data_IF_178733082160
#
_entry.id   IF_178733082160
#
_cell.length_a   1.000
_cell.length_b   1.000
_cell.length_c   1.000
_cell.angle_alpha   90.00
_cell.angle_beta   90.00
_cell.angle_gamma   90.00
#
_symmetry.space_group_name_H-M   'P 1'
#
loop_
_entity.id
_entity.type
_entity.pdbx_description
1 polymer ?
#
# COMPACT_ATOMS: atom_id res chain seq x y z
N UNK A 1 9.98 -7.13 -21.33
CA UNK A 1 9.35 -6.24 -20.27
C UNK A 1 9.22 -5.74 -21.55
N UNK A 2 7.83 -5.06 -21.36
CA UNK A 2 7.54 -3.91 -22.68
C UNK A 2 7.69 -2.54 -22.52
N UNK A 3 8.66 -1.50 -23.11
CA UNK A 3 9.24 -0.45 -23.22
C UNK A 3 8.41 0.61 -22.84
N UNK A 4 7.13 0.26 -22.91
CA UNK A 4 5.94 1.72 -22.25
C UNK A 4 5.56 1.16 -21.13
N UNK A 5 6.09 0.15 -19.86
CA UNK A 5 5.56 0.16 -18.41
C UNK A 5 6.65 0.80 -17.75
N UNK A 6 8.12 0.91 -18.08
CA UNK A 6 8.69 2.24 -17.81
C UNK A 6 8.73 3.75 -17.88
N UNK A 7 7.85 4.09 -18.92
CA UNK A 7 8.40 5.28 -19.25
C UNK A 7 7.30 6.33 -18.41
N UNK A 8 5.98 5.36 -18.23
CA UNK A 8 5.37 6.49 -17.36
C UNK A 8 5.37 7.03 -15.42
N UNK A 9 6.06 5.56 -15.00
CA UNK A 9 6.59 5.56 -13.83
C UNK A 9 8.14 6.54 -13.92
N UNK A 10 8.72 6.56 -14.73
CA UNK A 10 9.82 7.11 -14.87
C UNK A 10 9.89 9.12 -14.53
N UNK A 11 8.25 9.36 -15.62
CA UNK A 11 8.39 10.59 -15.65
C UNK A 11 7.14 11.36 -14.30
N UNK A 12 6.60 10.74 -14.15
CA UNK A 12 5.14 10.94 -13.58
C UNK A 12 5.01 10.43 -11.96
N UNK A 13 5.25 10.60 -11.04
CA UNK A 13 4.65 10.27 -9.49
C UNK A 13 2.98 10.23 -9.13
N UNK A 14 2.20 10.82 -10.26
CA UNK A 14 1.02 10.74 -10.19
C UNK A 14 0.11 10.95 -11.34
N UNK A 15 -0.64 11.88 -10.94
CA UNK A 15 -1.94 11.95 -12.11
C UNK A 15 -0.81 13.27 -13.00
N UNK A 16 -1.49 12.73 -14.57
CA UNK A 16 -0.56 13.85 -15.58
C UNK A 16 -2.03 13.89 -16.79
N UNK A 17 -1.21 14.48 -17.78
CA UNK A 17 -2.05 14.73 -18.62
C UNK A 17 -3.25 15.83 -18.22
N UNK A 18 -4.64 15.32 -19.03
CA UNK A 18 -5.81 15.85 -18.70
C UNK A 18 -6.26 15.31 -17.07
N UNK A 19 -5.83 14.49 -16.43
CA UNK A 19 -6.36 14.04 -15.18
C UNK A 19 -5.72 14.98 -14.29
N UNK A 20 -4.33 14.88 -14.51
CA UNK A 20 -3.66 15.66 -13.73
C UNK A 20 -3.89 17.40 -13.42
N UNK A 21 -4.39 17.56 -15.24
CA UNK A 21 -4.77 19.42 -14.95
C UNK A 21 -5.69 19.32 -14.19
N UNK A 22 -7.22 18.45 -14.36
CA UNK A 22 -8.22 18.56 -13.28
C UNK A 22 -7.96 17.79 -12.31
N UNK A 23 -7.12 17.23 -11.69
CA UNK A 23 -6.93 17.00 -10.44
C UNK A 23 -5.98 18.25 -9.49
N UNK A 24 -5.59 19.17 -10.12
CA UNK A 24 -5.08 20.46 -9.97
C UNK A 24 -6.19 21.33 -9.96
N UNK A 25 -6.95 21.71 -10.72
CA UNK A 25 -8.29 22.56 -10.52
C UNK A 25 -9.25 22.17 -9.57
N UNK A 26 -9.18 20.86 -9.24
CA UNK A 26 -9.93 20.71 -8.05
C UNK A 26 -9.56 21.19 -6.68
N UNK A 27 -8.70 21.13 -6.40
CA UNK A 27 -7.61 22.11 -5.10
C UNK A 27 -8.43 23.31 -4.77
N UNK A 28 -8.46 23.57 -3.92
CA UNK A 28 -8.92 24.32 -3.01
C UNK A 28 -8.28 25.91 -3.81
N UNK A 29 -8.25 27.40 -4.07
CA UNK A 29 -7.76 28.26 -4.28
C UNK A 29 -7.36 28.06 -5.68
N UNK A 30 -6.92 27.04 -6.76
CA UNK A 30 -6.69 26.99 -7.55
C UNK A 30 -6.14 28.13 -7.97
N UNK A 31 -4.83 28.34 -9.13
CA UNK A 31 -5.43 29.61 -10.49
C UNK A 31 -5.75 29.38 -11.33
N UNK A 32 -5.97 30.38 -12.41
CA UNK A 32 -6.47 30.49 -13.35
C UNK A 32 -6.44 29.44 -14.33
N UNK A 33 -7.08 28.80 -15.34
CA UNK A 33 -7.49 27.34 -15.74
C UNK A 33 -5.83 27.11 -16.94
N UNK A 34 -5.73 28.05 -17.59
CA UNK A 34 -4.51 28.46 -18.14
C UNK A 34 -2.99 28.72 -17.65
N UNK A 35 -3.36 29.02 -16.03
CA UNK A 35 -1.90 29.59 -15.24
C UNK A 35 -1.42 27.78 -14.69
N UNK A 36 -2.26 26.76 -14.35
CA UNK A 36 -2.46 25.63 -14.00
C UNK A 36 -2.25 24.71 -15.08
N UNK A 37 -2.71 24.97 -16.66
CA UNK A 37 -2.22 24.02 -17.57
C UNK A 37 -0.62 24.69 -17.99
N UNK A 38 -0.22 25.70 -17.38
CA UNK A 38 1.18 26.70 -18.67
C UNK A 38 1.94 25.96 -17.07
N UNK A 39 1.58 25.61 -15.32
CA UNK A 39 2.46 25.61 -15.18
C UNK A 39 3.44 24.20 -14.78
N UNK A 40 1.87 23.25 -15.42
CA UNK A 40 2.00 21.49 -15.95
C UNK A 40 2.53 21.31 -16.97
N UNK A 41 2.54 22.71 -17.94
CA UNK A 41 3.23 22.12 -19.12
C UNK A 41 4.69 22.37 -19.34
N UNK A 42 5.22 23.13 -18.28
CA UNK A 42 6.95 23.16 -18.45
C UNK A 42 7.25 21.87 -17.44
N UNK A 43 6.67 21.12 -16.64
CA UNK A 43 6.92 19.99 -15.79
C UNK A 43 7.81 18.74 -16.65
N UNK A 44 8.76 18.04 -16.42
CA UNK A 44 8.85 16.95 -17.31
C UNK A 44 9.91 17.17 -18.60
N UNK A 45 10.55 18.47 -18.58
CA UNK A 45 10.87 19.18 -19.61
C UNK A 45 10.24 18.98 -21.26
N UNK A 46 9.23 19.51 -20.66
CA UNK A 46 7.82 19.68 -21.81
C UNK A 46 7.25 18.45 -22.28
N UNK A 47 7.27 16.96 -21.69
CA UNK A 47 6.60 15.95 -21.73
C UNK A 47 5.23 16.32 -21.65
N UNK A 48 4.89 16.77 -20.32
CA UNK A 48 4.32 17.14 -19.93
C UNK A 48 3.27 17.58 -21.38
N UNK A 49 3.83 18.57 -21.75
CA UNK A 49 2.95 19.46 -22.61
C UNK A 49 2.43 18.82 -23.90
N UNK A 50 3.45 17.40 -24.36
CA UNK A 50 3.42 16.81 -25.23
C UNK A 50 2.14 15.78 -25.31
N UNK A 51 2.08 15.36 -23.76
CA UNK A 51 1.14 14.47 -23.54
C UNK A 51 -0.32 15.15 -23.28
N UNK A 52 -0.54 15.89 -22.71
CA UNK A 52 -1.68 16.87 -22.43
C UNK A 52 -2.16 17.41 -23.86
N UNK A 53 -1.50 17.85 -24.73
CA UNK A 53 -1.13 18.14 -26.09
C UNK A 53 -1.89 17.45 -27.35
N UNK A 54 -1.77 15.94 -26.59
CA UNK A 54 -2.19 14.87 -27.60
C UNK A 54 -3.46 14.83 -27.06
N UNK A 55 -3.59 14.51 -25.70
CA UNK A 55 -5.35 13.78 -25.20
C UNK A 55 -6.67 15.31 -25.26
N UNK A 56 -5.70 16.36 -25.31
CA UNK A 56 -6.43 17.40 -25.66
C UNK A 56 -7.38 17.60 -27.20
N UNK A 57 -6.77 17.26 -27.78
CA UNK A 57 -6.36 17.21 -29.51
C UNK A 57 -7.10 16.28 -29.53
N UNK A 58 -6.97 14.74 -29.24
CA UNK A 58 -7.63 13.77 -29.51
C UNK A 58 -9.50 14.04 -29.29
N UNK A 59 -9.31 14.30 -28.01
CA UNK A 59 -10.71 14.79 -27.25
C UNK A 59 -11.36 15.68 -28.60
N UNK A 60 -10.29 16.80 -28.79
CA UNK A 60 -11.19 18.44 -29.53
C UNK A 60 -11.58 17.55 -30.52
N UNK A 61 -10.95 16.33 -31.52
CA UNK A 61 -11.08 15.96 -32.73
C UNK A 61 -12.30 14.67 -32.94
N UNK A 62 -12.67 14.12 -31.84
CA UNK A 62 -13.16 13.05 -31.05
C UNK A 62 -15.24 13.60 -31.76
N UNK A 63 -15.46 12.48 -31.93
CA UNK A 63 -16.83 12.37 -32.34
C UNK A 63 -17.96 12.83 -31.24
N UNK A 64 -17.58 12.62 -30.07
CA UNK A 64 -18.35 12.98 -28.28
C UNK A 64 -18.87 14.63 -29.03
N UNK A 65 -20.19 14.34 -28.54
CA UNK A 65 -20.99 15.80 -28.27
C UNK A 65 -19.89 16.95 -27.45
N UNK A 66 -20.61 17.94 -27.32
CA UNK A 66 -20.15 19.03 -26.95
C UNK A 66 -20.30 18.99 -25.55
N UNK A 67 -21.86 18.30 -25.25
CA UNK A 67 -22.31 17.88 -23.99
C UNK A 67 -21.57 16.67 -23.08
N UNK A 68 -20.99 15.92 -23.82
CA UNK A 68 -20.61 14.75 -23.36
C UNK A 68 -18.98 14.84 -22.85
N UNK A 69 -18.87 16.24 -23.68
CA UNK A 69 -17.21 16.42 -23.40
C UNK A 69 -17.53 17.46 -21.96
N UNK A 70 -18.21 18.49 -22.15
CA UNK A 70 -18.69 18.88 -20.61
C UNK A 70 -18.64 17.72 -19.73
N UNK A 71 -19.76 17.11 -19.50
CA UNK A 71 -19.86 16.47 -18.53
C UNK A 71 -18.77 15.43 -17.85
N UNK A 72 -17.78 15.05 -18.68
CA UNK A 72 -16.14 14.48 -18.18
C UNK A 72 -15.87 15.21 -17.90
N UNK A 73 -15.60 16.56 -18.13
CA UNK A 73 -14.83 17.57 -17.51
C UNK A 73 -15.31 18.01 -16.49
N UNK A 74 -16.87 18.73 -16.26
CA UNK A 74 -17.37 18.87 -15.01
C UNK A 74 -17.09 17.88 -13.73
N UNK A 75 -17.30 16.40 -14.46
CA UNK A 75 -17.23 15.61 -13.62
C UNK A 75 -15.52 15.15 -12.52
N UNK A 76 -14.68 15.23 -13.81
CA UNK A 76 -13.13 15.47 -13.13
C UNK A 76 -12.75 16.54 -12.35
N UNK A 77 -13.27 17.53 -12.62
CA UNK A 77 -13.11 18.66 -12.19
C UNK A 77 -14.02 18.83 -10.67
N UNK A 78 -14.82 18.22 -10.50
CA UNK A 78 -15.68 18.56 -9.40
C UNK A 78 -16.83 20.23 -9.66
N UNK A 79 -17.06 20.14 -10.82
CA UNK A 79 -17.26 21.68 -11.13
C UNK A 79 -17.01 22.77 -11.16
N UNK A 80 -15.54 22.12 -10.78
CA UNK A 80 -14.74 23.63 -10.41
C UNK A 80 -14.53 24.45 -12.30
N UNK A 81 -14.36 23.66 -12.97
CA UNK A 81 -13.97 23.95 -14.35
C UNK A 81 -15.65 24.10 -15.10
N UNK A 82 -16.84 24.68 -15.15
CA UNK A 82 -17.51 24.82 -15.95
C UNK A 82 -17.01 25.71 -17.32
N UNK A 83 -16.67 25.36 -18.53
CA UNK A 83 -16.90 26.19 -19.82
C UNK A 83 -18.31 26.60 -20.13
N UNK A 84 -18.12 28.15 -19.71
CA UNK A 84 -19.85 28.58 -19.73
C UNK A 84 -19.92 28.53 -21.10
N UNK A 85 -21.01 29.68 -20.89
CA UNK A 85 -21.91 29.26 -22.28
C UNK A 85 -21.13 30.16 -23.40
N UNK A 86 -20.30 31.42 -23.22
CA UNK A 86 -19.20 31.78 -23.83
C UNK A 86 -18.22 31.18 -24.75
N UNK A 87 -17.49 29.83 -24.14
CA UNK A 87 -16.81 29.40 -25.03
C UNK A 87 -16.82 27.86 -24.70
N UNK A 88 -17.22 27.17 -25.55
CA UNK A 88 -17.52 25.75 -25.68
C UNK A 88 -16.51 24.97 -25.06
N UNK A 89 -16.26 23.65 -24.60
CA UNK A 89 -16.00 22.59 -23.99
C UNK A 89 -14.80 22.35 -24.80
N UNK A 90 -14.94 22.38 -26.50
CA UNK A 90 -14.12 22.40 -27.85
C UNK A 90 -13.41 23.56 -27.41
N UNK A 91 -13.90 24.55 -27.05
CA UNK A 91 -12.87 26.11 -27.25
C UNK A 91 -12.36 26.23 -26.58
N UNK A 92 -12.28 25.44 -24.96
CA UNK A 92 -11.66 25.28 -24.05
C UNK A 92 -10.08 24.06 -24.56
N UNK A 93 -10.91 23.17 -24.81
CA UNK A 93 -9.71 22.46 -25.26
C UNK A 93 -8.58 23.02 -26.29
N UNK A 94 -9.09 23.86 -27.19
CA UNK A 94 -8.04 24.09 -27.92
C UNK A 94 -7.42 25.15 -27.56
N UNK A 95 -7.68 26.11 -26.63
CA UNK A 95 -6.95 27.17 -25.91
C UNK A 95 -5.83 26.61 -25.02
N UNK A 96 -6.48 25.30 -24.39
CA UNK A 96 -5.28 24.30 -23.22
C UNK A 96 -4.25 24.00 -24.77
N UNK A 97 -4.58 23.04 -25.84
CA UNK A 97 -3.76 23.12 -26.43
C UNK A 97 -3.20 23.59 -27.39
N UNK A 98 -3.06 25.43 -27.51
CA UNK A 98 -2.32 26.47 -27.57
C UNK A 98 -1.48 26.50 -26.76
N UNK A 99 -1.28 26.71 -25.60
CA UNK A 99 -0.54 26.18 -24.50
C UNK A 99 0.72 25.61 -25.16
N UNK A 100 -0.35 24.05 -24.73
CA UNK A 100 0.57 23.27 -25.24
C UNK A 100 1.87 23.14 -26.36
N UNK A 101 1.20 23.58 -27.27
CA UNK A 101 2.00 23.88 -28.40
C UNK A 101 3.03 25.28 -28.26
N UNK A 102 2.81 25.98 -27.37
CA UNK A 102 3.86 27.16 -26.85
C UNK A 102 4.85 26.73 -26.38
N UNK A 103 4.81 25.64 -25.85
CA UNK A 103 5.44 24.84 -24.23
C UNK A 103 6.17 23.73 -24.63
N UNK A 104 5.97 23.13 -26.27
CA UNK A 104 6.28 22.05 -26.74
C UNK A 104 7.67 22.25 -26.95
N UNK A 105 8.95 21.93 -26.69
CA UNK A 105 10.07 22.37 -27.09
C UNK A 105 10.29 21.76 -29.01
N UNK A 106 10.87 23.17 -29.47
CA UNK A 106 11.12 23.02 -30.65
C UNK A 106 12.09 22.35 -31.06
N UNK A 107 12.85 21.48 -31.87
CA UNK A 107 13.94 20.93 -31.96
C UNK A 107 14.34 19.86 -31.31
N UNK A 108 14.10 19.53 -30.27
CA UNK A 108 14.12 17.66 -29.07
C UNK A 108 13.92 16.81 -30.77
N UNK A 109 15.13 16.06 -31.00
CA UNK A 109 14.84 14.91 -31.70
C UNK A 109 13.62 14.33 -30.91
N UNK A 110 13.07 13.55 -31.25
CA UNK A 110 11.84 12.96 -30.68
C UNK A 110 12.83 11.47 -29.82
N UNK A 111 13.39 11.68 -29.20
CA UNK A 111 13.48 10.63 -28.78
C UNK A 111 12.86 9.34 -28.73
N UNK A 112 13.57 8.75 -28.92
CA UNK A 112 12.72 7.11 -30.17
C UNK A 112 11.65 6.53 -28.27
N UNK A 113 10.79 7.46 -28.45
CA UNK A 113 9.74 7.59 -26.97
C UNK A 113 8.11 7.25 -27.64
N UNK A 114 8.24 7.47 -28.82
CA UNK A 114 7.08 7.76 -29.67
C UNK A 114 6.66 6.18 -29.96
N UNK A 115 5.73 5.59 -29.50
CA UNK A 115 4.98 4.15 -30.33
C UNK A 115 3.76 4.13 -29.06
N UNK A 116 2.61 3.97 -30.04
CA UNK A 116 1.65 3.74 -29.76
C UNK A 116 1.24 2.41 -30.24
N UNK A 117 0.26 1.29 -30.42
CA UNK A 117 0.91 0.21 -29.40
C UNK A 117 1.31 -1.17 -30.80
N UNK A 118 2.46 -2.09 -30.35
CA UNK A 118 2.24 -3.16 -30.82
C UNK A 118 3.02 -4.73 -30.03
N UNK A 119 2.99 -4.11 -28.94
CA UNK A 119 3.65 -5.43 -28.08
C UNK A 119 3.32 -5.69 -26.64
N UNK A 120 2.40 -5.56 -26.19
CA UNK A 120 1.49 -5.81 -24.56
C UNK A 120 0.74 -7.41 -25.71
N UNK A 121 1.13 -8.38 -24.43
CA UNK A 121 0.60 -9.43 -25.00
C UNK A 121 -1.47 -9.65 -25.01
N UNK A 122 -2.04 -8.44 -24.53
CA UNK A 122 -2.98 -8.15 -24.73
C UNK A 122 -3.41 -6.86 -25.74
N UNK A 123 -3.88 -7.22 -26.86
CA UNK A 123 -4.07 -6.40 -28.03
C UNK A 123 -4.75 -4.63 -27.67
N UNK A 124 -4.73 -3.77 -28.40
CA UNK A 124 -5.75 -2.43 -28.32
C UNK A 124 -7.09 -3.04 -28.05
N UNK A 125 -7.99 -3.83 -28.28
CA UNK A 125 -9.30 -4.36 -28.61
C UNK A 125 -9.41 -4.63 -26.89
N UNK A 126 -8.42 -5.03 -26.42
CA UNK A 126 -8.27 -6.04 -25.39
C UNK A 126 -8.94 -5.32 -24.12
N UNK A 127 -7.48 -4.16 -24.32
CA UNK A 127 -7.29 -2.86 -23.29
C UNK A 127 -9.04 -2.41 -23.07
N UNK A 128 -9.53 -1.65 -24.65
CA UNK A 128 -10.30 -1.27 -24.13
C UNK A 128 -11.88 -2.05 -24.01
N UNK A 129 -11.88 -3.44 -24.15
CA UNK A 129 -12.58 -3.97 -23.46
C UNK A 129 -13.00 -4.09 -21.85
N UNK A 130 -11.34 -4.24 -21.67
CA UNK A 130 -10.93 -4.41 -19.76
C UNK A 130 -11.96 -2.98 -19.07
N UNK A 131 -11.22 -2.10 -19.59
CA UNK A 131 -11.57 -0.37 -18.93
C UNK A 131 -13.53 -0.52 -19.56
N UNK A 132 -14.23 -0.49 -20.30
CA UNK A 132 -15.19 -0.61 -20.45
C UNK A 132 -16.19 -1.46 -19.72
N UNK A 133 -15.42 -2.69 -19.22
CA UNK A 133 -16.07 -3.97 -18.24
C UNK A 133 -16.36 -3.39 -16.62
N UNK A 134 -14.99 -2.60 -16.43
CA UNK A 134 -14.61 -2.03 -15.28
C UNK A 134 -15.01 -0.73 -15.11
N UNK A 135 -15.87 0.24 -16.29
CA UNK A 135 -16.62 1.35 -16.08
C UNK A 135 -17.82 0.83 -15.76
N UNK A 136 -18.41 -0.44 -16.70
CA UNK A 136 -19.55 -0.91 -16.21
C UNK A 136 -20.17 -1.26 -14.89
N UNK A 137 -18.88 -1.71 -14.31
CA UNK A 137 -19.33 -2.01 -12.66
C UNK A 137 -18.96 -1.20 -11.73
N UNK A 138 -18.45 -0.14 -11.91
CA UNK A 138 -18.49 0.99 -11.36
C UNK A 138 -19.65 1.91 -11.14
N UNK A 139 -20.59 1.91 -12.62
CA UNK A 139 -21.34 3.18 -13.16
C UNK A 139 -22.38 2.94 -11.93
N UNK A 140 -23.20 2.11 -11.20
CA UNK A 140 -24.18 2.16 -10.68
C UNK A 140 -24.00 2.86 -9.59
N UNK A 141 -22.85 2.62 -8.52
CA UNK A 141 -22.14 3.12 -7.54
C UNK A 141 -21.69 4.58 -7.79
N UNK A 142 -21.16 4.83 -9.28
CA UNK A 142 -20.73 5.99 -9.85
C UNK A 142 -22.36 7.24 -9.63
N UNK A 143 -23.01 6.54 -10.20
CA UNK A 143 -24.24 7.51 -10.79
C UNK A 143 -25.10 7.92 -9.62
N UNK A 144 -25.18 6.73 -8.35
CA UNK A 144 -25.70 7.22 -7.14
C UNK A 144 -24.96 7.92 -6.46
N UNK A 145 -23.65 8.30 -6.29
CA UNK A 145 -22.66 9.22 -5.90
C UNK A 145 -23.37 10.66 -6.62
N UNK A 146 -23.36 10.59 -8.04
CA UNK A 146 -23.22 11.59 -8.82
C UNK A 146 -24.41 12.28 -8.43
N UNK A 147 -25.63 11.96 -8.37
CA UNK A 147 -26.73 11.86 -8.22
C UNK A 147 -27.29 12.84 -6.62
N UNK A 148 -26.22 12.42 -5.60
CA UNK A 148 -26.61 12.73 -3.96
C UNK A 148 -25.67 13.65 -4.09
N UNK A 149 -24.87 13.80 -4.78
CA UNK A 149 -24.13 15.14 -4.80
C UNK A 149 -24.79 16.37 -4.76
N UNK A 150 -24.26 17.08 -3.94
CA UNK A 150 -24.93 18.17 -3.99
C UNK A 150 -25.21 19.50 -5.24
N UNK A 151 -24.61 18.60 -6.48
CA UNK A 151 -24.42 19.06 -7.87
C UNK A 151 -24.32 18.50 -8.83
N UNK A 152 -25.61 17.24 -9.12
CA UNK A 152 -25.31 16.12 -9.82
C UNK A 152 -24.82 16.68 -11.63
N UNK A 153 -23.75 15.68 -11.84
CA UNK A 153 -24.14 16.29 -13.52
C UNK A 153 -24.34 14.69 -14.18
N UNK A 154 -24.88 15.14 -14.70
CA UNK A 154 -25.64 13.60 -15.69
C UNK A 154 -24.57 13.13 -16.71
N UNK A 155 -25.04 12.04 -17.54
CA UNK A 155 -24.59 11.57 -18.59
C UNK A 155 -22.91 11.25 -18.26
N UNK A 156 -22.42 11.13 -17.14
CA UNK A 156 -20.92 10.91 -16.91
C UNK A 156 -20.49 9.48 -17.34
N UNK A 157 -21.30 8.50 -16.77
CA UNK A 157 -20.73 7.09 -17.74
C UNK A 157 -20.96 7.14 -19.21
N UNK A 158 -21.97 7.39 -19.40
CA UNK A 158 -22.30 7.38 -21.20
C UNK A 158 -20.87 8.11 -21.61
N UNK A 159 -20.63 9.44 -21.49
CA UNK A 159 -19.53 10.09 -21.73
C UNK A 159 -18.17 9.45 -21.74
N UNK A 160 -18.12 8.69 -20.51
CA UNK A 160 -17.20 8.31 -20.31
C UNK A 160 -16.51 6.97 -21.02
N UNK A 161 -17.64 5.98 -20.90
CA UNK A 161 -17.50 5.08 -21.93
C UNK A 161 -17.06 5.41 -23.44
N UNK A 162 -17.88 6.36 -24.04
CA UNK A 162 -17.61 6.89 -25.82
C UNK A 162 -16.17 7.81 -25.61
N UNK A 163 -15.57 8.31 -24.43
CA UNK A 163 -14.02 8.48 -24.26
C UNK A 163 -13.15 7.07 -24.13
N UNK A 164 -13.66 6.24 -23.99
CA UNK A 164 -12.94 4.75 -24.06
C UNK A 164 -13.00 4.19 -25.61
N UNK A 165 -14.30 4.49 -26.24
CA UNK A 165 -14.68 3.79 -26.96
C UNK A 165 -14.18 4.43 -28.53
N UNK A 166 -14.45 5.97 -28.38
CA UNK A 166 -14.04 6.79 -29.80
C UNK A 166 -12.84 7.99 -29.60
N UNK A 167 -12.29 7.43 -28.68
CA UNK A 167 -11.02 8.65 -28.04
C UNK A 167 -9.74 8.02 -28.10
N UNK A 168 -9.71 6.97 -26.27
CA UNK A 168 -8.38 6.82 -26.28
C UNK A 168 -8.63 5.84 -24.61
N UNK A 169 -8.80 4.53 -24.62
CA UNK A 169 -8.94 3.91 -23.62
C UNK A 169 -8.38 3.64 -22.36
N UNK A 170 -6.94 4.89 -22.34
CA UNK A 170 -5.92 4.42 -21.05
C UNK A 170 -6.42 5.98 -20.88
N UNK A 171 -6.55 7.20 -21.35
CA UNK A 171 -7.21 8.53 -21.04
C UNK A 171 -8.63 7.97 -20.80
N UNK A 172 -9.53 7.48 -21.21
CA UNK A 172 -10.76 6.88 -20.56
C UNK A 172 -10.62 6.32 -18.96
N UNK A 173 -9.74 5.68 -18.95
CA UNK A 173 -9.22 4.89 -17.54
C UNK A 173 -8.93 6.26 -16.60
N UNK A 174 -8.24 6.87 -16.99
CA UNK A 174 -7.43 7.90 -16.02
C UNK A 174 -8.80 9.38 -15.56
N UNK A 175 -9.37 8.80 -16.63
CA UNK A 175 -10.53 10.29 -16.10
C UNK A 175 -11.68 9.23 -15.49
N UNK A 176 -12.09 7.90 -15.56
CA UNK A 176 -12.92 7.54 -14.70
C UNK A 176 -12.08 7.32 -13.12
N UNK A 177 -10.68 7.11 -13.43
CA UNK A 177 -9.91 6.90 -11.90
C UNK A 177 -10.18 8.58 -11.25
N UNK A 178 -10.45 9.48 -12.01
CA UNK A 178 -10.02 11.06 -11.15
C UNK A 178 -11.50 10.87 -10.90
N UNK A 179 -13.08 10.76 -11.28
CA UNK A 179 -13.93 11.19 -11.06
C UNK A 179 -14.09 10.40 -9.91
N UNK A 180 -14.16 8.81 -9.77
CA UNK A 180 -14.10 8.10 -9.12
C UNK A 180 -13.30 8.97 -7.46
N UNK A 181 -12.09 9.24 -7.55
CA UNK A 181 -11.38 10.34 -6.42
C UNK A 181 -12.03 11.21 -6.29
N UNK A 182 -12.69 11.83 -7.33
CA UNK A 182 -13.12 13.36 -6.96
C UNK A 182 -14.48 13.47 -6.26
N UNK A 183 -15.66 12.27 -6.35
CA UNK A 183 -16.50 12.09 -5.65
C UNK A 183 -16.71 11.14 -4.64
N UNK A 184 -15.60 10.61 -4.16
CA UNK A 184 -14.94 9.40 -3.07
C UNK A 184 -15.91 8.39 -3.29
N UNK A 185 -15.92 7.83 -4.67
CA UNK A 185 -17.05 7.20 -4.93
C UNK A 185 -16.49 5.74 -4.72
N UNK A 186 -17.35 4.75 -3.59
CA UNK A 186 -16.99 3.80 -3.13
C UNK A 186 -16.25 2.49 -3.73
N UNK A 187 -15.04 1.89 -4.15
CA UNK A 187 -14.25 0.61 -4.51
C UNK A 187 -14.18 -0.06 -3.85
N UNK A 188 -15.15 -1.49 -4.05
CA UNK A 188 -14.78 -2.44 -3.23
C UNK A 188 -13.50 -3.39 -3.79
N UNK A 189 -12.55 -4.08 -3.01
CA UNK A 189 -11.44 -4.91 -2.97
C UNK A 189 -11.22 -5.30 -4.17
N UNK A 190 -11.94 -5.92 -4.82
CA UNK A 190 -12.18 -6.62 -5.88
C UNK A 190 -12.06 -5.18 -7.11
N UNK A 191 -12.57 -4.47 -7.17
CA UNK A 191 -12.36 -3.57 -8.19
C UNK A 191 -11.22 -2.77 -8.12
N UNK A 192 -10.70 -1.92 -6.79
CA UNK A 192 -9.10 -2.29 -6.85
C UNK A 192 -8.67 -2.87 -7.14
N UNK A 193 -8.65 -4.35 -7.50
CA UNK A 193 -7.38 -5.11 -7.89
C UNK A 193 -7.19 -4.93 -9.14
N UNK A 194 -8.50 -4.99 -9.72
CA UNK A 194 -8.84 -4.99 -11.42
C UNK A 194 -8.33 -3.64 -11.88
N UNK A 195 -8.56 -2.42 -11.35
CA UNK A 195 -7.91 -1.18 -11.27
C UNK A 195 -6.50 -1.08 -11.47
N UNK A 196 -5.92 -1.65 -11.00
CA UNK A 196 -4.59 -1.82 -10.43
C UNK A 196 -4.15 -3.13 -11.57
N UNK A 197 -4.49 -3.69 -11.92
CA UNK A 197 -4.03 -4.60 -12.83
C UNK A 197 -4.22 -3.86 -14.12
N UNK A 198 -4.87 -3.28 -14.31
CA UNK A 198 -5.39 -2.21 -16.04
C UNK A 198 -4.11 -1.01 -15.38
N UNK A 199 -4.00 -0.69 -14.52
CA UNK A 199 -2.77 0.90 -13.92
C UNK A 199 -1.57 0.00 -14.61
N UNK A 200 -0.98 -1.18 -14.43
CA UNK A 200 0.24 -2.53 -13.98
C UNK A 200 -0.10 -2.09 -16.11
N UNK A 201 -0.52 -2.59 -16.31
CA UNK A 201 -0.74 -3.07 -17.99
C UNK A 201 -0.28 -1.30 -18.42
N UNK A 202 -0.51 -0.51 -18.26
CA UNK A 202 -0.25 0.60 -18.87
C UNK A 202 0.95 1.58 -18.50
N UNK A 203 1.10 0.92 -17.66
CA UNK A 203 2.68 1.23 -17.23
C UNK A 203 2.39 2.75 -15.64
N UNK A 204 0.92 2.55 -15.10
CA UNK A 204 0.89 3.88 -14.36
C UNK A 204 1.46 3.26 -13.22
N UNK A 205 2.23 4.52 -12.61
CA UNK A 205 2.62 4.43 -10.89
C UNK A 205 1.82 4.19 -10.09
N UNK A 206 1.93 3.91 -8.74
CA UNK A 206 1.54 3.31 -7.72
C UNK A 206 0.34 4.43 -6.91
N UNK A 207 0.99 5.77 -7.05
CA UNK A 207 0.17 6.60 -6.59
C UNK A 207 -1.16 7.18 -7.61
N UNK A 208 -0.55 6.96 -9.20
CA UNK A 208 -1.77 7.42 -10.16
C UNK A 208 -3.25 6.68 -9.70
N UNK A 209 -3.19 5.38 -9.56
CA UNK A 209 -4.23 4.80 -9.49
C UNK A 209 -4.58 4.69 -7.83
N UNK A 210 -4.02 4.87 -6.73
CA UNK A 210 -5.06 4.51 -5.58
C UNK A 210 -4.33 6.03 -4.64
N UNK A 211 -3.97 6.88 -5.32
CA UNK A 211 -4.07 7.57 -3.75
C UNK A 211 -5.25 8.75 -4.37
N UNK A 212 -6.08 8.98 -2.93
CA UNK A 212 -7.33 9.17 -3.04
C UNK A 212 -8.78 8.59 -3.75
N UNK A 213 -7.97 7.06 -3.75
CA UNK A 213 -9.53 6.40 -4.62
C UNK A 213 -9.84 5.85 -2.77
N UNK A 214 -11.51 5.61 -2.76
CA UNK A 214 -12.31 5.25 -1.51
C UNK A 214 -12.42 4.07 -1.59
N UNK A 215 -11.35 2.92 -1.62
CA UNK A 215 -11.14 1.68 -1.49
C UNK A 215 -12.33 1.04 0.08
N UNK A 216 -12.76 0.63 -0.72
CA UNK A 216 -13.80 -0.10 0.76
C UNK A 216 -13.21 -1.87 1.06
N UNK A 217 -11.79 -1.30 1.95
CA UNK A 217 -11.06 -2.38 2.52
C UNK A 217 -12.14 -2.97 3.85
N UNK A 218 -11.40 -4.20 3.28
CA UNK A 218 -11.82 -5.03 4.58
C UNK A 218 -12.00 -5.16 5.59
N UNK A 219 -12.52 -5.05 7.14
CA UNK A 219 -12.70 -4.99 7.95
C UNK A 219 -11.34 -5.77 8.66
N UNK A 220 -10.97 -5.38 9.47
CA UNK A 220 -9.89 -5.98 10.09
C UNK A 220 -10.50 -6.47 11.31
N UNK A 221 -11.12 -6.99 11.66
CA UNK A 221 -12.13 -7.29 13.32
C UNK A 221 -11.84 -8.61 13.39
N UNK A 222 -11.36 -9.51 12.56
CA UNK A 222 -10.85 -10.84 12.60
C UNK A 222 -9.27 -11.23 12.32
N UNK A 223 -9.08 -11.10 13.51
CA UNK A 223 -7.55 -11.38 13.53
C UNK A 223 -6.56 -12.56 12.73
N UNK A 224 -7.72 -13.86 12.39
CA UNK A 224 -7.53 -15.29 11.71
C UNK A 224 -7.27 -14.48 10.26
N UNK A 225 -8.88 -14.55 9.94
CA UNK A 225 -9.07 -13.42 8.66
C UNK A 225 -8.06 -12.54 7.98
N UNK A 226 -7.56 -11.68 9.10
CA UNK A 226 -5.91 -10.58 8.79
C UNK A 226 -4.86 -11.14 8.51
N UNK A 227 -4.48 -12.03 9.34
CA UNK A 227 -3.47 -12.92 9.47
C UNK A 227 -2.93 -13.38 8.27
N UNK A 228 -4.10 -14.24 7.41
CA UNK A 228 -3.76 -14.90 5.74
C UNK A 228 -3.53 -13.83 4.80
N UNK A 229 -3.89 -12.45 5.29
CA UNK A 229 -3.27 -11.37 4.29
C UNK A 229 -1.75 -11.12 4.20
N UNK A 230 -0.80 -11.65 4.94
CA UNK A 230 0.46 -11.33 5.69
C UNK A 230 0.82 -12.71 4.55
N UNK A 231 2.05 -12.43 3.49
CA UNK A 231 2.72 -13.53 2.93
C UNK A 231 3.87 -14.05 3.61
N UNK A 232 4.60 -12.90 4.32
CA UNK A 232 5.45 -13.59 5.98
C UNK A 232 5.64 -13.36 6.60
N UNK A 233 6.14 -12.16 7.36
CA UNK A 233 5.46 -11.75 8.80
C UNK A 233 4.64 -10.72 8.88
N UNK A 234 4.42 -10.79 10.44
CA UNK A 234 3.19 -9.43 11.16
C UNK A 234 3.37 -9.55 12.23
N UNK A 235 2.51 -8.45 13.16
CA UNK A 235 2.50 -8.28 14.30
C UNK A 235 3.90 -7.83 15.00
N UNK A 236 4.44 -8.20 15.62
CA UNK A 236 5.45 -8.15 16.90
C UNK A 236 6.32 -8.44 16.42
N UNK A 237 6.80 -9.50 15.41
CA UNK A 237 8.10 -10.51 15.31
C UNK A 237 8.48 -9.31 14.28
N UNK A 238 7.20 -9.20 13.63
CA UNK A 238 7.60 -8.20 11.98
C UNK A 238 8.19 -6.49 12.80
N UNK A 239 7.86 -6.21 13.78
CA UNK A 239 8.08 -4.97 14.37
C UNK A 239 9.76 -4.93 14.82
N UNK A 240 10.31 -6.16 15.81
CA UNK A 240 11.59 -6.91 15.44
C UNK A 240 12.32 -6.89 14.79
N UNK A 241 12.12 -7.38 13.60
CA UNK A 241 12.57 -7.38 12.09
C UNK A 241 13.05 -6.18 11.38
N UNK A 242 11.72 -5.48 11.88
CA UNK A 242 11.70 -3.93 11.07
C UNK A 242 13.30 -2.82 12.16
N UNK A 243 13.04 -3.64 13.35
CA UNK A 243 14.16 -2.91 14.26
C UNK A 243 15.85 -3.18 14.12
N UNK A 244 15.76 -4.40 13.91
CA UNK A 244 17.09 -5.04 13.70
C UNK A 244 17.54 -4.58 12.15
N UNK A 245 16.68 -4.47 11.24
CA UNK A 245 17.38 -3.90 9.88
C UNK A 245 17.10 -2.39 9.88
N UNK A 246 17.08 -1.83 11.04
CA UNK A 246 17.16 -0.68 11.08
C UNK A 246 18.80 0.16 11.11
N UNK A 247 19.41 1.34 10.56
CA UNK A 247 20.17 1.80 10.70
C UNK A 247 20.41 2.85 11.81
N UNK A 248 20.51 2.61 12.91
CA UNK A 248 20.13 3.90 13.97
C UNK A 248 20.85 5.43 13.54
N UNK A 249 21.88 5.64 13.10
CA UNK A 249 22.20 6.72 12.35
C UNK A 249 21.54 7.09 11.31
N UNK A 250 20.57 6.70 10.60
CA UNK A 250 19.39 6.97 9.19
C UNK A 250 18.30 7.26 9.51
N UNK A 251 17.69 6.58 10.85
CA UNK A 251 16.08 6.82 11.26
C UNK A 251 16.26 6.97 12.81
N UNK A 252 15.29 7.27 13.53
CA UNK A 252 14.96 7.40 14.50
C UNK A 252 14.39 6.06 15.29
N UNK A 253 14.03 5.46 16.33
CA UNK A 253 13.29 5.04 17.07
C UNK A 253 11.33 5.21 16.24
N UNK A 254 11.14 6.47 16.90
CA UNK A 254 9.86 7.10 16.42
C UNK A 254 9.67 6.43 15.05
N UNK A 255 10.58 6.42 13.99
CA UNK A 255 10.45 6.57 12.97
C UNK A 255 10.78 4.97 12.30
N UNK A 256 11.33 4.49 12.89
CA UNK A 256 11.05 2.85 12.68
C UNK A 256 10.03 2.31 13.00
N UNK A 257 9.37 2.98 14.20
CA UNK A 257 8.46 2.33 14.97
C UNK A 257 6.71 2.32 13.88
N UNK A 258 6.94 4.12 13.52
CA UNK A 258 6.08 4.51 12.90
C UNK A 258 5.53 3.52 10.98
N UNK A 259 6.88 3.61 10.61
CA UNK A 259 7.02 3.18 9.25
C UNK A 259 6.61 1.54 9.42
N UNK A 260 7.41 0.58 10.69
CA UNK A 260 6.83 -0.55 11.00
C UNK A 260 4.70 -1.31 11.16
N UNK A 261 4.83 0.14 12.29
CA UNK A 261 2.87 0.29 12.42
C UNK A 261 2.54 0.13 10.72
N UNK A 262 2.59 0.60 9.64
CA UNK A 262 1.90 1.61 8.56
C UNK A 262 2.77 0.45 7.44
N UNK A 263 3.66 -0.92 7.67
CA UNK A 263 4.12 -1.80 7.18
C UNK A 263 2.60 -2.72 6.69
N UNK A 264 1.73 -2.58 6.37
CA UNK A 264 0.44 -2.67 5.74
C UNK A 264 0.74 -3.65 4.49
N UNK A 265 0.37 -4.82 4.40
CA UNK A 265 0.57 -5.38 2.51
C UNK A 265 -0.46 -5.30 2.29
N UNK A 266 -1.91 -5.51 1.80
CA UNK A 266 -2.44 -4.86 1.04
C UNK A 266 -3.80 -3.84 1.42
N UNK A 267 -4.01 -4.13 2.95
CA UNK A 267 -5.26 -3.45 3.82
C UNK A 267 -4.71 -2.89 4.56
N UNK A 268 -5.05 -1.39 4.56
CA UNK A 268 -4.46 -0.27 5.65
C UNK A 268 -4.78 -0.90 6.98
N UNK A 269 -3.75 -0.30 7.88
CA UNK A 269 -4.26 -0.97 9.37
C UNK A 269 -3.94 -2.51 9.83
N UNK A 270 -3.97 -3.13 8.70
CA UNK A 270 -3.94 -4.64 8.97
C UNK A 270 -2.26 -4.91 10.20
N UNK A 271 -1.56 -3.99 9.86
CA UNK A 271 -0.26 -4.34 10.40
C UNK A 271 -0.47 -4.18 11.66
N UNK A 272 -0.87 -2.45 12.38
CA UNK A 272 -1.27 -1.88 13.25
C UNK A 272 -2.43 -2.78 13.97
N UNK A 273 -3.00 -3.38 13.84
CA UNK A 273 -3.86 -4.23 14.12
C UNK A 273 -3.45 -5.31 14.93
N UNK A 274 -2.59 -6.02 14.11
CA UNK A 274 -1.96 -7.20 14.50
C UNK A 274 -1.00 -7.56 15.27
N UNK A 275 -0.13 -6.34 15.79
CA UNK A 275 0.52 -5.73 15.83
C UNK A 275 -0.19 -5.22 17.60
N UNK A 276 -1.33 -4.90 17.63
CA UNK A 276 -1.77 -4.45 18.80
C UNK A 276 -2.35 -5.62 20.01
N UNK A 277 -2.96 -6.43 19.03
CA UNK A 277 -2.82 -7.83 19.41
C UNK A 277 -1.93 -8.83 20.35
N UNK A 278 -0.82 -8.53 19.37
CA UNK A 278 0.43 -9.49 20.02
C UNK A 278 1.03 -8.76 21.65
N UNK A 279 1.40 -7.25 21.50
CA UNK A 279 1.28 -6.28 22.29
C UNK A 279 0.58 -6.48 23.24
N UNK A 280 -1.31 -6.55 23.13
CA UNK A 280 -1.74 -6.08 24.14
C UNK A 280 -1.76 -7.86 25.22
N UNK A 281 -1.86 -8.90 24.42
CA UNK A 281 -1.53 -10.60 24.93
C UNK A 281 -0.14 -10.05 25.91
N UNK A 282 0.99 -9.57 25.73
CA UNK A 282 1.81 -9.95 26.42
C UNK A 282 2.23 -8.65 27.41
N UNK A 283 1.08 -7.31 27.42
CA UNK A 283 0.79 -6.36 28.10
C UNK A 283 0.34 -7.00 29.20
N UNK A 284 -0.75 -7.99 28.81
CA UNK A 284 -1.84 -7.98 30.00
C UNK A 284 -1.81 -9.75 30.50
N UNK A 285 -0.20 -10.10 30.03
CA UNK A 285 0.45 -11.37 30.52
C UNK A 285 0.84 -11.41 31.79
N UNK A 286 1.39 -12.63 32.32
CA UNK A 286 2.43 -12.72 33.83
C UNK A 286 3.34 -12.27 33.64
N UNK A 287 3.81 -12.06 32.54
CA UNK A 287 5.72 -12.24 32.24
C UNK A 287 5.92 -10.72 32.99
N UNK A 288 7.35 -10.87 33.67
CA UNK A 288 8.09 -9.83 34.34
C UNK A 288 8.50 -8.57 33.50
N UNK A 289 8.81 -7.13 34.13
CA UNK A 289 9.22 -6.46 33.12
C UNK A 289 10.36 -6.70 32.18
N UNK A 290 11.47 -7.40 32.96
CA UNK A 290 12.32 -7.97 32.75
C UNK A 290 12.54 -9.19 31.71
N UNK A 291 11.68 -10.40 31.74
CA UNK A 291 11.58 -11.03 30.71
C UNK A 291 10.69 -10.50 29.25
N UNK A 292 10.16 -9.37 29.71
CA UNK A 292 9.54 -8.86 28.16
C UNK A 292 11.10 -7.97 27.48
N UNK A 293 11.97 -7.33 27.92
CA UNK A 293 12.68 -6.70 27.69
C UNK A 293 14.24 -7.53 27.20
N UNK A 294 14.05 -8.83 27.91
CA UNK A 294 14.93 -10.10 27.28
C UNK A 294 14.34 -10.52 25.91
N UNK A 295 13.15 -10.70 25.82
CA UNK A 295 12.62 -11.59 24.83
C UNK A 295 12.70 -10.28 23.49
N UNK A 296 12.89 -9.18 24.04
CA UNK A 296 12.93 -7.82 22.94
C UNK A 296 13.82 -7.35 22.73
N UNK A 297 15.08 -7.71 23.44
CA UNK A 297 16.52 -7.63 23.23
C UNK A 297 17.30 -9.22 22.61
N UNK A 298 16.60 -10.23 22.47
CA UNK A 298 16.80 -11.38 22.08
C UNK A 298 16.30 -11.42 20.68
N UNK A 299 15.22 -11.08 20.14
CA UNK A 299 14.31 -11.15 18.87
C UNK A 299 14.98 -9.84 17.82
N UNK A 300 15.53 -8.62 18.73
CA UNK A 300 15.93 -7.35 17.57
C UNK A 300 17.48 -7.49 17.84
N UNK A 301 17.92 -8.13 18.34
CA UNK A 301 19.85 -7.62 18.87
C UNK A 301 19.92 -6.03 19.30
N UNK A 302 18.67 -5.31 19.20
CA UNK A 302 18.86 -4.07 19.50
C UNK A 302 17.89 -3.33 20.17
N UNK A 303 18.20 -2.52 21.44
CA UNK A 303 17.24 -1.62 22.15
C UNK A 303 16.20 -0.63 20.91
N UNK A 304 15.56 -0.62 21.21
CA UNK A 304 14.33 0.49 20.84
C UNK A 304 15.00 1.84 20.89
N UNK A 305 15.86 2.28 21.66
CA UNK A 305 16.78 3.29 21.61
C UNK A 305 16.23 4.84 22.06
N UNK A 306 14.88 4.63 23.19
CA UNK A 306 14.89 5.26 23.88
C UNK A 306 14.72 5.48 25.48
N UNK A 307 15.68 6.29 25.70
CA UNK A 307 15.70 6.65 26.97
C UNK A 307 14.98 5.90 28.73
N UNK A 308 15.32 4.57 28.09
CA UNK A 308 14.88 3.61 29.34
C UNK A 308 13.85 3.39 29.16
N UNK A 309 12.79 3.12 28.48
CA UNK A 309 11.65 2.65 28.27
C UNK A 309 11.77 0.91 27.88
N UNK A 310 11.38 0.49 28.88
CA UNK A 310 11.62 -0.76 28.78
C UNK A 310 10.32 -1.61 29.31
N UNK A 311 10.38 -3.44 28.96
CA UNK A 311 9.56 -4.31 29.08
C UNK A 311 7.89 -3.21 28.93
N UNK A 312 7.14 -3.54 29.98
CA UNK A 312 5.95 -2.57 29.56
C UNK A 312 5.44 -1.40 29.18
N UNK A 313 6.37 -0.65 29.57
CA UNK A 313 6.93 0.91 29.03
C UNK A 313 6.55 0.75 27.28
N UNK A 314 7.58 0.07 26.74
CA UNK A 314 8.05 -0.04 25.50
C UNK A 314 6.63 -0.66 24.89
N UNK A 315 6.02 -1.68 25.41
CA UNK A 315 4.29 -2.35 24.88
C UNK A 315 3.88 -1.23 24.70
N UNK A 316 3.43 -0.67 25.82
CA UNK A 316 2.38 1.14 25.75
C UNK A 316 2.94 1.51 24.87
N UNK A 317 4.39 2.47 24.29
CA UNK A 317 4.15 3.03 23.26
C UNK A 317 4.01 2.25 21.98
N UNK A 318 4.12 1.17 21.69
CA UNK A 318 3.72 0.42 20.79
C UNK A 318 1.92 0.40 20.84
N UNK A 319 1.42 -0.09 21.75
CA UNK A 319 0.20 -0.05 21.61
C UNK A 319 -0.12 1.82 21.09
N UNK A 320 0.36 2.37 21.87
CA UNK A 320 -0.21 3.98 21.61
C UNK A 320 -0.45 4.25 20.09
N UNK A 321 1.23 4.10 19.41
CA UNK A 321 1.17 4.18 17.66
C UNK A 321 0.33 3.41 17.05
N UNK A 322 -0.09 1.95 17.46
CA UNK A 322 -1.00 1.49 16.73
C UNK A 322 -2.21 2.01 16.83
N UNK A 323 -2.82 2.39 18.08
CA UNK A 323 -4.20 3.03 18.00
C UNK A 323 -3.89 4.75 17.46
N UNK A 324 -3.24 5.11 17.65
CA UNK A 324 -2.96 6.94 17.00
C UNK A 324 -3.31 5.97 15.04
N UNK A 325 -2.63 5.31 14.62
CA UNK A 325 -2.93 4.35 13.27
C UNK A 325 -3.86 4.33 12.69
N UNK A 326 -4.26 3.19 13.63
CA UNK A 326 -5.97 3.00 13.19
C UNK A 326 -6.97 3.56 13.47
N UNK A 327 -6.94 4.88 14.35
CA UNK A 327 -7.90 5.86 14.52
C UNK A 327 -7.72 7.12 13.37
N UNK A 328 -6.38 7.13 12.52
CA UNK A 328 -6.28 7.91 11.66
C UNK A 328 -7.05 7.19 10.46
N UNK A 329 -7.26 5.59 10.55
CA UNK A 329 -7.42 5.55 9.27
C UNK A 329 -9.66 4.91 9.88
N UNK A 330 -9.39 4.50 10.77
CA UNK A 330 -11.14 4.84 11.27
C UNK A 330 -11.53 5.53 12.99
N UNK A 331 -11.77 6.73 12.17
CA UNK A 331 -12.42 7.32 13.33
C UNK A 331 -13.63 7.04 13.89
N UNK A 332 -12.94 6.68 15.60
CA UNK A 332 -13.95 6.36 16.24
C UNK A 332 -13.41 4.89 16.82
N UNK A 333 -11.94 4.04 15.79
CA UNK A 333 -11.82 2.86 16.29
C UNK A 333 -11.31 2.63 18.17
N UNK A 334 -11.95 1.77 18.62
CA UNK A 334 -11.78 1.49 19.82
C UNK A 334 -10.86 -0.06 19.80
N UNK A 335 -9.78 -0.05 20.79
CA UNK A 335 -9.14 -1.50 20.99
C UNK A 335 -10.25 -2.90 21.71
N UNK A 336 -10.28 -3.34 21.11
CA UNK A 336 -11.01 -4.72 21.64
C UNK A 336 -10.09 -5.70 22.27
N UNK A 337 -10.06 -6.15 23.41
CA UNK A 337 -8.84 -7.34 23.80
C UNK A 337 -9.13 -8.06 23.52
N UNK A 338 -7.57 -8.91 22.97
CA UNK A 338 -7.51 -10.05 21.92
C UNK A 338 -8.45 -11.10 22.27
N UNK A 339 -8.78 -12.04 21.98
CA UNK A 339 -9.71 -13.17 22.08
C UNK A 339 -8.63 -14.18 23.15
N UNK A 340 -9.07 -15.46 23.30
CA UNK A 340 -8.13 -16.64 23.80
C UNK A 340 -7.62 -16.73 22.65
N UNK A 341 -6.15 -17.27 22.22
CA UNK A 341 -5.66 -17.72 21.89
C UNK A 341 -5.15 -18.88 21.04
N UNK A 342 -5.17 -19.89 19.85
CA UNK A 342 -5.15 -21.02 20.09
C UNK A 342 -4.29 -21.83 20.37
N UNK A 343 -4.44 -23.17 21.54
CA UNK A 343 -3.41 -23.88 22.46
C UNK A 343 -2.71 -24.70 21.41
N UNK A 344 -3.06 -25.24 20.73
CA UNK A 344 -2.78 -25.88 19.25
C UNK A 344 -1.68 -25.59 18.87
N UNK A 345 -0.71 -26.99 18.97
CA UNK A 345 0.94 -26.60 18.71
C UNK A 345 2.02 -26.35 19.92
N UNK A 346 1.13 -26.23 21.45
CA UNK A 346 1.63 -25.59 22.34
C UNK A 346 2.96 -26.31 23.02
N UNK A 347 3.19 -27.90 22.69
CA UNK A 347 3.64 -29.01 23.33
C UNK A 347 4.52 -28.97 22.32
N UNK A 348 4.42 -29.06 21.27
CA UNK A 348 5.42 -29.11 19.54
C UNK A 348 6.22 -27.92 19.66
N UNK A 349 5.87 -26.64 19.99
CA UNK A 349 6.81 -25.97 19.79
C UNK A 349 7.37 -25.51 21.00
N UNK A 350 7.10 -25.90 22.43
CA UNK A 350 8.21 -25.93 23.38
C UNK A 350 8.86 -27.28 23.34
N UNK A 351 8.90 -28.31 22.57
CA UNK A 351 9.65 -29.07 22.26
C UNK A 351 10.76 -28.68 21.71
N UNK A 352 10.41 -27.97 20.63
CA UNK A 352 11.60 -27.41 19.78
C UNK A 352 12.36 -26.41 20.33
N UNK A 353 11.69 -25.54 21.56
CA UNK A 353 12.37 -24.25 22.20
C UNK A 353 12.94 -24.91 22.85
N UNK A 354 12.86 -26.62 24.14
CA UNK A 354 13.79 -27.05 25.29
C UNK A 354 14.98 -27.46 24.14
N UNK A 355 14.22 -28.02 22.83
CA UNK A 355 15.92 -28.78 22.12
C UNK A 355 17.13 -27.71 21.81
N UNK A 356 16.31 -26.84 21.57
CA UNK A 356 17.52 -25.52 21.21
C UNK A 356 18.06 -24.59 22.26
N UNK A 357 17.56 -24.80 23.29
CA UNK A 357 17.79 -23.64 24.42
C UNK A 357 18.59 -23.73 25.09
N UNK A 358 19.88 -24.25 24.60
CA UNK A 358 21.59 -24.40 25.40
C UNK A 358 22.59 -23.74 24.25
N UNK A 359 21.71 -23.89 22.88
CA UNK A 359 22.59 -22.77 21.98
C UNK A 359 21.78 -21.83 21.88
N UNK A 360 20.68 -21.59 22.42
CA UNK A 360 19.97 -20.28 22.06
C UNK A 360 20.90 -19.55 23.54
N UNK A 361 20.97 -20.02 24.64
CA UNK A 361 21.08 -19.25 26.18
C UNK A 361 23.12 -19.40 26.08
N UNK A 362 23.65 -19.71 24.93
CA UNK A 362 24.73 -19.98 24.87
C UNK A 362 25.26 -18.83 23.75
N UNK A 363 24.57 -18.37 22.88
CA UNK A 363 24.40 -17.71 21.95
C UNK A 363 24.04 -15.90 22.27
N UNK A 364 23.13 -15.92 23.17
CA UNK A 364 22.99 -14.95 23.89
C UNK A 364 23.35 -14.32 24.79
N UNK A 365 23.83 -14.98 25.55
CA UNK A 365 24.82 -15.25 26.84
C UNK A 365 26.18 -14.52 26.51
N UNK A 366 27.19 -15.10 25.48
CA UNK A 366 27.86 -15.02 24.76
C UNK A 366 28.34 -13.56 23.91
N UNK A 367 27.41 -13.28 23.94
CA UNK A 367 27.12 -11.67 23.02
C UNK A 367 28.29 -10.82 23.68
N UNK A 368 29.19 -9.80 22.80
CA UNK A 368 30.65 -9.28 23.45
C UNK A 368 29.56 -7.83 23.96
N UNK A 369 28.94 -7.42 23.53
CA UNK A 369 28.38 -6.04 23.57
C UNK A 369 27.33 -5.64 24.48
N UNK A 370 26.26 -6.65 24.54
CA UNK A 370 25.15 -7.25 25.00
C UNK A 370 24.64 -8.23 25.49
N UNK A 371 24.80 -8.93 26.71
CA UNK A 371 24.89 -10.43 27.16
C UNK A 371 23.41 -10.36 27.28
N UNK A 372 22.42 -11.31 26.64
CA UNK A 372 20.65 -11.70 26.90
C UNK A 372 20.43 -12.20 27.91
N UNK A 373 20.08 -12.43 29.23
CA UNK A 373 19.65 -13.57 30.17
C UNK A 373 17.88 -13.59 30.12
N UNK A 374 18.00 -14.61 30.55
CA UNK A 374 16.24 -14.73 30.34
C UNK A 374 15.24 -14.74 29.42
N UNK A 375 15.68 -14.62 28.54
CA UNK A 375 14.72 -14.68 27.32
C UNK A 375 14.72 -15.91 26.76
N UNK A 376 15.11 -17.20 27.06
CA UNK A 376 14.40 -18.45 26.37
C UNK A 376 13.33 -19.18 27.89
N UNK A 377 13.77 -18.80 28.64
CA UNK A 377 12.27 -18.72 29.46
C UNK A 377 11.45 -18.06 30.06
N UNK A 378 11.55 -16.79 29.09
CA UNK A 378 10.38 -15.77 29.02
C UNK A 378 10.04 -16.25 27.65
N UNK A 379 10.47 -17.05 26.58
CA UNK A 379 9.94 -17.52 25.42
C UNK A 379 9.30 -18.84 25.54
N UNK A 380 9.80 -19.45 26.71
CA UNK A 380 9.21 -20.52 27.03
C UNK A 380 7.23 -20.24 27.58
N UNK A 381 7.83 -19.42 28.71
CA UNK A 381 6.45 -18.15 29.34
C UNK A 381 5.69 -17.99 28.06
N UNK A 382 6.14 -17.42 27.18
CA UNK A 382 5.42 -16.81 25.94
C UNK A 382 4.44 -17.90 25.28
N UNK A 383 5.21 -19.37 24.54
CA UNK A 383 4.60 -20.15 24.11
C UNK A 383 3.36 -21.14 25.17
N UNK A 384 3.92 -20.97 26.53
CA UNK A 384 2.87 -21.69 27.49
C UNK A 384 1.65 -21.10 28.12
N UNK A 385 1.97 -19.90 28.09
CA UNK A 385 0.80 -18.84 28.64
C UNK A 385 0.00 -17.67 28.17
N UNK A 386 1.28 -17.12 27.27
CA UNK A 386 0.39 -15.94 26.28
C UNK A 386 0.05 -16.51 25.10
N UNK A 387 0.22 -17.21 24.20
CA UNK A 387 0.08 -17.43 22.94
C UNK A 387 1.07 -18.07 21.90
N UNK A 388 0.96 -19.39 21.67
CA UNK A 388 2.03 -20.62 21.00
C UNK A 388 2.77 -20.27 19.32
N UNK A 389 1.16 -19.14 19.04
CA UNK A 389 1.73 -18.84 17.91
C UNK A 389 3.05 -17.57 17.72
N UNK A 390 2.45 -16.65 18.44
CA UNK A 390 3.59 -15.66 19.16
C UNK A 390 5.30 -16.11 19.64
N UNK A 391 5.30 -17.13 20.18
CA UNK A 391 5.88 -17.69 21.22
C UNK A 391 6.97 -18.10 19.87
N UNK A 392 6.40 -18.87 19.10
CA UNK A 392 7.02 -19.51 17.64
C UNK A 392 7.65 -18.18 17.01
N UNK A 393 6.57 -17.62 16.30
CA UNK A 393 7.54 -16.55 15.60
C UNK A 393 8.75 -15.94 16.63
N UNK A 394 8.46 -15.36 17.72
CA UNK A 394 9.52 -15.03 18.37
C UNK A 394 11.01 -15.86 18.84
N UNK A 395 10.72 -16.91 18.60
CA UNK A 395 11.83 -17.92 18.62
C UNK A 395 12.32 -18.03 17.19
N UNK A 396 11.64 -18.11 16.07
CA UNK A 396 12.21 -17.63 14.96
C UNK A 396 13.42 -16.93 14.48
N UNK A 397 12.88 -15.44 15.56
CA UNK A 397 13.43 -14.29 15.06
C UNK A 397 14.44 -14.37 16.23
N UNK A 398 14.64 -14.77 17.05
CA UNK A 398 15.61 -15.17 18.35
C UNK A 398 16.66 -15.90 17.65
N UNK A 399 16.19 -16.87 16.86
CA UNK A 399 17.40 -17.86 15.98
C UNK A 399 18.47 -17.23 15.13
N UNK A 400 17.42 -16.33 14.09
CA UNK A 400 18.14 -15.32 13.55
C UNK A 400 18.81 -13.91 13.79
N UNK A 401 18.62 -13.16 14.83
CA UNK A 401 19.32 -12.82 15.54
C UNK A 401 20.44 -13.33 15.97
N UNK A 402 20.71 -14.40 16.63
CA UNK A 402 21.39 -14.93 17.43
C UNK A 402 22.23 -15.79 16.40
N UNK A 403 22.03 -16.01 14.83
CA UNK A 403 22.96 -17.04 14.40
C UNK A 403 22.58 -18.22 14.66
N UNK A 404 21.69 -18.93 15.00
CA UNK A 404 21.94 -20.39 15.88
C UNK A 404 21.79 -21.37 14.85
N UNK A 405 22.57 -22.07 14.00
CA UNK A 405 22.18 -22.73 12.94
C UNK A 405 21.32 -24.04 13.32
N UNK A 406 20.44 -24.32 11.95
CA UNK A 406 19.69 -25.69 12.03
C UNK A 406 20.06 -26.77 11.41
N UNK A 407 19.43 -27.79 11.34
CA UNK A 407 19.85 -28.87 10.22
C UNK A 407 18.38 -28.86 9.58
N UNK A 408 18.70 -29.70 8.04
CA UNK A 408 17.29 -29.60 6.83
C UNK A 408 16.01 -30.30 7.96
N UNK A 409 16.46 -31.62 8.75
CA UNK A 409 15.14 -32.11 9.35
C UNK A 409 14.82 -31.06 10.40
N UNK A 410 15.49 -30.15 11.31
CA UNK A 410 14.70 -29.21 12.22
C UNK A 410 13.97 -28.49 11.08
N UNK A 411 14.50 -28.07 10.37
CA UNK A 411 13.89 -26.67 9.55
C UNK A 411 12.37 -27.23 8.57
N UNK A 412 12.43 -28.46 8.60
CA UNK A 412 11.44 -29.00 7.69
C UNK A 412 10.70 -29.25 9.08
N UNK A 413 10.69 -29.47 10.02
CA UNK A 413 9.89 -29.78 11.80
C UNK A 413 9.34 -28.34 11.53
N UNK A 414 10.35 -27.28 11.60
CA UNK A 414 9.57 -25.74 11.51
C UNK A 414 8.50 -25.22 10.95
N UNK A 415 8.59 -25.84 9.39
CA UNK A 415 7.73 -25.30 8.47
C UNK A 415 6.47 -26.22 8.79
N UNK A 416 6.35 -27.93 8.85
CA UNK A 416 5.16 -28.54 9.64
C UNK A 416 4.50 -27.48 10.53
N UNK A 417 5.04 -26.80 11.59
CA UNK A 417 4.56 -26.13 12.56
C UNK A 417 4.33 -24.88 12.41
N UNK A 418 4.82 -23.99 11.31
CA UNK A 418 4.37 -23.27 11.04
C UNK A 418 2.83 -23.31 10.04
N UNK A 419 2.86 -24.19 9.47
CA UNK A 419 1.69 -24.73 8.61
C UNK A 419 0.47 -24.94 9.57
N UNK A 420 0.85 -26.01 10.61
CA UNK A 420 -0.09 -26.12 11.68
C UNK A 420 -0.47 -25.04 12.59
N UNK A 421 0.02 -23.57 12.86
CA UNK A 421 -0.27 -22.46 13.34
C UNK A 421 -1.06 -21.44 12.84
N UNK A 422 -0.80 -22.18 11.02
CA UNK A 422 -1.62 -20.96 10.07
C UNK A 422 -1.00 -19.65 9.65
N UNK A 423 0.28 -19.96 9.40
CA UNK A 423 1.36 -18.97 9.34
C UNK A 423 1.51 -19.33 7.82
N UNK A 424 2.02 -18.48 6.95
CA UNK A 424 2.79 -18.24 5.73
C UNK A 424 4.34 -18.59 5.65
N UNK A 425 4.53 -19.34 4.71
CA UNK A 425 5.47 -20.46 4.52
C UNK A 425 6.46 -18.88 4.81
N UNK A 426 6.67 -17.82 3.92
CA UNK A 426 7.32 -16.86 3.90
C UNK A 426 8.13 -16.99 5.44
N UNK A 427 7.65 -16.54 6.34
CA UNK A 427 7.74 -16.42 7.65
C UNK A 427 9.08 -17.51 8.15
N UNK A 428 8.64 -18.66 8.07
CA UNK A 428 9.99 -19.65 8.14
C UNK A 428 11.11 -20.06 6.86
N UNK A 429 11.17 -19.48 5.77
CA UNK A 429 11.59 -19.32 5.13
C UNK A 429 12.45 -18.36 5.10
N UNK A 430 12.52 -17.42 5.70
CA UNK A 430 13.57 -16.58 6.65
C UNK A 430 14.65 -17.26 7.63
N UNK A 431 14.18 -17.92 8.69
CA UNK A 431 15.27 -19.05 8.38
C UNK A 431 15.94 -19.86 7.97
N UNK A 432 15.76 -20.39 6.83
CA UNK A 432 16.34 -21.00 5.73
C UNK A 432 18.15 -20.36 5.82
N UNK A 433 18.27 -19.66 5.86
CA UNK A 433 20.01 -18.96 5.69
C UNK A 433 20.90 -19.73 6.95
N UNK A 434 19.89 -20.03 8.11
CA UNK A 434 20.51 -20.72 9.33
C UNK A 434 20.66 -22.24 8.55
N UNK A 435 20.14 -23.21 7.90
CA UNK A 435 20.54 -23.92 7.86
C UNK A 435 22.05 -24.53 7.42
N UNK A 436 22.45 -25.47 7.54
CA UNK A 436 23.94 -26.17 7.72
C UNK A 436 23.59 -27.13 6.02
N UNK A 437 24.07 -26.63 5.14
CA UNK A 437 24.66 -28.23 4.29
C UNK A 437 25.79 -28.88 4.74
N UNK A 438 25.09 -29.83 4.96
CA UNK A 438 25.99 -31.15 6.09
C UNK A 438 26.88 -31.81 4.23
#
# INVERSE_FOLDING_TARGET
MSPRRDRYIELYDGDFGLSGVTESLARPGAPSVLDVVAARAEEAEGEYARDLGREVRALCGSPLSDDRIRAVLLAATRRVLDPGPGSGPRDWLRAVAQVCDARTPRGGRPQARTGLPGDSATGPQDLRGAVLAELRTASGDLERTLETSGAPVPDVVPALEQVVADVDADLGLRLLLRVLKAYSVPVPLGGYDRLWALGEELGYSWPLVIDGLNVLWPPFDDPAATRRRFPDDFGLSELTAAVERSYPEEETPADVLRRAVAADPDVPGAQAFLLLQDVSRLRDSTLSREAITALWRAATGQDLGVDGVEGRDLLRRIEDACVERLRTLRPGFAPTPPGTPPTAGTEAVLRELHDLAPALDAALTGRTSRPVQGAVSALEEVCARVDPDLGFRLLLRTLTVSSVSLTGARYARFTALGERLGLAAGLVAEAEHLVRHE
#
